data_IF_332664002219
#
_entry.id   IF_332664002219
#
_cell.length_a   1.000
_cell.length_b   1.000
_cell.length_c   1.000
_cell.angle_alpha   90.00
_cell.angle_beta   90.00
_cell.angle_gamma   90.00
#
_symmetry.space_group_name_H-M   'P 1'
#
loop_
_entity.id
_entity.type
_entity.pdbx_description
1 polymer ?
#
# COMPACT_ATOMS: atom_id res chain seq x y z
N UNK A 1 8.74 -30.34 -33.71
CA UNK A 1 8.45 -28.98 -32.89
C UNK A 1 8.97 -27.90 -33.26
N UNK A 2 8.43 -26.82 -33.93
CA UNK A 2 9.13 -25.39 -34.67
C UNK A 2 9.50 -24.55 -33.42
N UNK A 3 9.01 -24.65 -32.40
CA UNK A 3 9.63 -23.39 -31.28
C UNK A 3 10.96 -24.26 -30.88
N UNK A 4 11.23 -25.35 -30.43
CA UNK A 4 12.65 -25.92 -30.00
C UNK A 4 13.66 -25.63 -31.07
N UNK A 5 13.30 -25.52 -32.63
CA UNK A 5 13.97 -25.45 -33.45
C UNK A 5 14.72 -24.17 -33.70
N UNK A 6 13.86 -23.11 -33.39
CA UNK A 6 14.33 -21.72 -33.90
C UNK A 6 14.45 -20.96 -32.22
N UNK A 7 14.37 -21.79 -30.86
CA UNK A 7 14.82 -20.83 -29.56
C UNK A 7 13.65 -19.80 -29.22
N UNK A 8 12.39 -20.13 -30.01
CA UNK A 8 11.50 -19.52 -30.07
C UNK A 8 11.33 -19.05 -28.11
N UNK A 9 11.22 -18.51 -27.39
CA UNK A 9 10.82 -18.30 -26.13
C UNK A 9 9.44 -18.09 -26.55
N UNK A 10 8.63 -18.76 -25.37
CA UNK A 10 6.89 -18.66 -25.27
C UNK A 10 6.26 -17.35 -25.06
N UNK A 11 5.65 -17.21 -25.06
CA UNK A 11 4.53 -16.27 -24.92
C UNK A 11 5.07 -15.74 -23.50
N UNK A 12 4.55 -16.95 -22.31
CA UNK A 12 4.97 -16.52 -21.11
C UNK A 12 5.91 -16.38 -20.83
N UNK A 13 7.39 -16.50 -21.52
CA UNK A 13 8.45 -16.01 -21.36
C UNK A 13 9.15 -14.59 -21.60
N UNK A 14 7.97 -14.02 -23.12
CA UNK A 14 8.04 -12.50 -23.41
C UNK A 14 7.49 -11.75 -22.14
N UNK A 15 6.13 -12.35 -21.47
CA UNK A 15 5.49 -11.41 -20.64
C UNK A 15 5.97 -11.34 -19.47
N UNK A 16 6.74 -11.87 -18.87
CA UNK A 16 7.93 -11.62 -17.63
C UNK A 16 8.70 -10.83 -17.83
N UNK A 17 9.35 -10.76 -18.96
CA UNK A 17 10.43 -9.73 -19.35
C UNK A 17 10.56 -8.48 -18.33
N UNK A 18 9.24 -7.54 -19.10
CA UNK A 18 8.93 -6.56 -18.58
C UNK A 18 9.65 -6.00 -16.83
N UNK A 19 8.87 -7.06 -16.07
CA UNK A 19 8.82 -7.45 -14.29
C UNK A 19 10.61 -8.08 -14.16
N UNK A 20 11.45 -8.31 -14.97
CA UNK A 20 12.78 -9.12 -14.67
C UNK A 20 13.78 -7.43 -15.08
N UNK A 21 12.63 -6.99 -16.11
CA UNK A 21 13.56 -5.64 -16.58
C UNK A 21 14.00 -4.83 -15.60
N UNK A 22 13.02 -4.02 -14.75
CA UNK A 22 12.58 -3.23 -13.56
C UNK A 22 13.44 -3.89 -12.19
N UNK A 23 13.79 -5.20 -11.98
CA UNK A 23 14.75 -5.74 -11.16
C UNK A 23 15.80 -5.70 -11.61
N UNK A 24 16.14 -5.73 -12.91
CA UNK A 24 17.55 -5.71 -13.16
C UNK A 24 18.34 -4.30 -13.61
N UNK A 25 17.42 -3.45 -13.36
CA UNK A 25 17.48 -1.98 -12.79
C UNK A 25 17.40 -1.60 -12.13
N UNK A 26 17.37 -2.09 -10.62
CA UNK A 26 17.38 -1.96 -9.78
C UNK A 26 18.84 -2.51 -9.39
N UNK A 27 19.23 -3.54 -9.70
CA UNK A 27 20.70 -4.17 -9.51
C UNK A 27 21.20 -3.31 -9.93
N UNK A 28 21.58 -3.02 -11.41
CA UNK A 28 22.64 -2.40 -12.10
C UNK A 28 22.98 -0.89 -11.56
N UNK A 29 21.65 -0.22 -10.71
CA UNK A 29 22.29 0.80 -10.21
C UNK A 29 22.71 0.90 -9.09
N UNK A 30 22.38 -0.31 -8.33
CA UNK A 30 22.86 -0.55 -7.32
C UNK A 30 24.72 -0.64 -6.81
N UNK A 31 24.24 -1.45 -8.01
CA UNK A 31 26.26 -1.97 -8.37
C UNK A 31 26.76 -1.01 -8.89
N UNK A 32 26.34 0.35 -9.70
CA UNK A 32 26.88 1.67 -10.21
C UNK A 32 27.09 2.12 -8.69
N UNK A 33 26.08 2.24 -7.74
CA UNK A 33 26.04 3.16 -6.21
C UNK A 33 27.64 2.83 -5.48
N UNK A 34 27.84 1.40 -5.56
CA UNK A 34 29.00 0.63 -5.34
C UNK A 34 30.32 1.25 -5.25
N UNK A 35 30.57 1.57 -6.72
CA UNK A 35 31.60 1.48 -7.39
C UNK A 35 32.05 3.18 -8.08
N UNK A 36 30.73 4.27 -7.49
CA UNK A 36 31.17 5.61 -8.20
C UNK A 36 31.09 6.44 -7.06
N UNK A 37 31.39 7.45 -7.07
CA UNK A 37 31.21 8.70 -6.17
C UNK A 37 29.75 9.38 -6.04
N UNK A 38 29.31 9.39 -5.10
CA UNK A 38 28.06 9.78 -4.46
C UNK A 38 27.30 10.87 -4.68
N UNK A 39 28.09 11.81 -6.17
CA UNK A 39 28.07 13.21 -6.29
C UNK A 39 27.32 13.40 -7.86
N UNK A 40 27.71 11.58 -8.32
CA UNK A 40 28.06 12.37 -10.23
C UNK A 40 26.71 11.09 -10.24
N UNK A 41 25.99 11.52 -11.25
CA UNK A 41 24.75 11.17 -12.34
C UNK A 41 23.74 10.97 -11.93
N UNK A 42 23.14 11.54 -10.66
CA UNK A 42 21.80 10.93 -10.52
C UNK A 42 21.42 9.61 -10.07
N UNK A 43 22.62 8.81 -9.53
CA UNK A 43 22.69 6.96 -9.81
C UNK A 43 21.61 6.59 -8.09
N UNK A 44 21.83 7.28 -7.40
CA UNK A 44 20.62 7.23 -6.24
C UNK A 44 19.05 7.55 -6.59
N UNK A 45 19.10 8.64 -7.14
CA UNK A 45 17.63 9.12 -7.28
C UNK A 45 16.82 7.78 -8.56
N UNK A 46 17.99 7.61 -9.37
CA UNK A 46 17.15 6.71 -10.80
C UNK A 46 17.51 5.11 -9.80
N UNK A 47 18.19 4.76 -8.93
CA UNK A 47 18.04 3.65 -7.78
C UNK A 47 16.56 3.36 -6.91
N UNK A 48 16.49 4.70 -6.30
CA UNK A 48 15.17 4.71 -5.73
C UNK A 48 14.46 4.98 -6.81
N UNK A 49 14.00 5.19 -7.44
CA UNK A 49 13.38 5.51 -8.73
C UNK A 49 12.49 4.06 -8.85
N UNK A 50 13.67 3.43 -9.34
CA UNK A 50 13.41 1.63 -9.86
C UNK A 50 12.66 0.70 -8.46
N UNK A 51 13.37 0.56 -7.22
CA UNK A 51 12.66 0.78 -6.19
C UNK A 51 10.68 0.55 -6.44
N UNK A 52 10.81 2.18 -6.00
CA UNK A 52 9.48 2.69 -6.29
C UNK A 52 8.57 1.67 -7.19
N UNK A 53 9.18 1.38 -8.63
CA UNK A 53 8.12 1.11 -9.79
C UNK A 53 7.16 -0.56 -8.87
N UNK A 54 7.94 -1.68 -8.97
CA UNK A 54 7.65 -2.92 -8.49
C UNK A 54 6.39 -2.55 -7.51
N UNK A 55 6.62 -1.53 -6.28
CA UNK A 55 5.96 -0.96 -5.01
C UNK A 55 4.57 -0.72 -6.03
N UNK A 56 4.62 0.79 -6.34
CA UNK A 56 3.81 1.58 -6.85
C UNK A 56 2.43 0.39 -8.08
N UNK A 57 3.44 -0.54 -8.95
CA UNK A 57 2.51 -1.37 -9.37
C UNK A 57 1.92 -2.47 -8.73
N UNK A 58 2.60 -2.84 -7.88
CA UNK A 58 1.73 -3.73 -6.12
C UNK A 58 0.87 -2.76 -6.05
N UNK A 59 0.67 -1.48 -5.44
CA UNK A 59 -0.36 -0.70 -4.72
C UNK A 59 -1.63 -0.53 -5.82
N UNK A 60 -0.92 -0.62 -7.00
CA UNK A 60 -2.12 0.09 -7.98
C UNK A 60 -3.16 -1.45 -8.23
N UNK A 61 -2.05 -2.78 -7.98
CA UNK A 61 -3.37 -3.96 -8.22
C UNK A 61 -4.01 -4.09 -6.57
N UNK A 62 -3.57 -3.55 -5.69
CA UNK A 62 -4.42 -3.42 -4.56
C UNK A 62 -5.30 -2.94 -4.23
N UNK A 63 -5.16 -1.77 -5.01
CA UNK A 63 -6.43 -0.66 -5.25
C UNK A 63 -7.32 -0.84 -6.45
N UNK A 64 -7.23 -1.74 -7.25
CA UNK A 64 -7.94 -2.35 -8.06
C UNK A 64 -8.81 -3.28 -7.59
N UNK A 65 -8.74 -4.05 -6.41
CA UNK A 65 -9.41 -5.19 -5.84
C UNK A 65 -9.79 -4.22 -4.58
N UNK A 66 -10.07 -2.87 -4.26
CA UNK A 66 -11.30 -2.03 -3.95
C UNK A 66 -12.38 -2.31 -4.44
N UNK A 67 -13.48 -2.26 -3.91
CA UNK A 67 -14.96 -2.20 -4.24
C UNK A 67 -15.84 -1.95 -3.38
N UNK A 68 -16.50 -1.83 -3.74
CA UNK A 68 -18.26 -1.25 -2.95
C UNK A 68 -17.58 0.37 -2.48
N UNK A 69 -17.42 1.34 -2.96
CA UNK A 69 -17.02 2.50 -2.84
C UNK A 69 -18.81 2.90 -2.36
N UNK A 70 -18.43 4.16 -1.57
CA UNK A 70 -19.57 5.22 -1.61
C UNK A 70 -19.80 5.76 -2.74
N UNK A 71 -21.35 6.05 -2.62
CA UNK A 71 -21.92 6.10 -4.74
C UNK A 71 -21.20 8.13 -4.52
N UNK A 72 -20.88 7.73 -6.11
CA UNK A 72 -20.04 9.39 -6.28
C UNK A 72 -18.68 9.34 -6.00
N UNK A 73 -18.07 8.04 -4.99
CA UNK A 73 -16.90 8.14 -4.78
C UNK A 73 -15.92 7.12 -6.61
N UNK A 74 -14.79 7.64 -6.81
CA UNK A 74 -14.42 6.83 -7.82
C UNK A 74 -13.03 6.48 -7.34
N UNK A 75 -11.97 5.35 -8.26
CA UNK A 75 -10.60 5.29 -7.63
C UNK A 75 -9.69 6.36 -7.92
N UNK A 76 -10.41 6.98 -8.82
CA UNK A 76 -9.06 7.94 -9.97
C UNK A 76 -9.27 9.10 -8.92
N UNK A 77 -10.73 9.64 -7.94
CA UNK A 77 -10.82 10.81 -6.92
C UNK A 77 -10.01 10.51 -5.77
N UNK A 78 -9.77 9.11 -5.61
CA UNK A 78 -8.97 8.74 -4.38
C UNK A 78 -7.16 9.30 -4.64
N UNK A 79 -7.04 9.61 -5.99
CA UNK A 79 -5.59 9.73 -5.88
C UNK A 79 -4.83 8.01 -6.18
N UNK A 80 -3.15 8.84 -6.55
CA UNK A 80 -2.18 7.58 -6.00
C UNK A 80 -2.09 7.13 -4.34
N UNK A 81 -2.09 5.81 -4.56
CA UNK A 81 -1.48 4.80 -3.41
C UNK A 81 -0.05 5.65 -2.71
N UNK A 82 0.06 5.89 -1.61
CA UNK A 82 1.27 6.45 -1.17
C UNK A 82 1.83 5.07 -0.43
N UNK A 83 0.64 4.60 0.44
CA UNK A 83 1.28 3.08 1.48
C UNK A 83 -0.15 2.29 1.19
N UNK A 84 0.01 0.88 1.09
CA UNK A 84 -1.04 0.25 1.83
C UNK A 84 -0.44 -0.93 2.83
N UNK A 85 -1.47 -1.31 3.49
CA UNK A 85 -1.03 -2.34 4.35
C UNK A 85 -1.91 -2.93 4.81
N UNK A 86 -2.48 -4.19 5.92
CA UNK A 86 -3.12 -4.80 6.63
C UNK A 86 -2.58 -4.42 7.74
N UNK A 87 -4.06 -3.81 8.64
CA UNK A 87 -3.74 -3.81 10.22
C UNK A 87 -4.76 -4.34 10.85
N UNK A 88 -4.64 -4.32 12.55
CA UNK A 88 -5.92 -4.62 13.02
C UNK A 88 -6.02 -3.35 13.93
N UNK A 89 -7.78 -3.37 13.37
CA UNK A 89 -8.11 -1.66 13.93
C UNK A 89 -8.73 -1.80 15.05
N UNK A 90 -8.67 -0.84 16.05
CA UNK A 90 -9.53 -0.80 17.26
C UNK A 90 -10.18 0.65 17.32
N UNK A 91 -11.54 0.37 17.01
CA UNK A 91 -12.45 1.64 17.09
C UNK A 91 -13.11 1.90 18.47
N UNK A 92 -12.86 3.22 18.65
CA UNK A 92 -13.34 3.43 20.12
C UNK A 92 -14.93 3.91 20.26
N UNK A 93 -15.77 3.96 19.03
CA UNK A 93 -17.38 3.90 19.23
C UNK A 93 -17.86 2.57 19.12
N UNK A 94 -16.82 1.42 18.98
CA UNK A 94 -17.40 0.32 18.77
C UNK A 94 -17.75 -0.37 20.91
N UNK A 95 -18.99 -0.93 20.80
CA UNK A 95 -19.14 -1.53 22.40
C UNK A 95 -18.28 -2.59 22.76
N UNK A 96 -17.76 -3.45 20.83
CA UNK A 96 -16.93 -4.57 21.61
C UNK A 96 -15.38 -4.12 21.41
N UNK A 97 -14.42 -3.88 21.94
CA UNK A 97 -13.31 -3.60 21.85
C UNK A 97 -12.58 -4.47 21.61
N UNK A 98 -12.76 -5.22 20.10
CA UNK A 98 -12.24 -5.99 19.17
C UNK A 98 -11.33 -5.53 18.42
N UNK A 99 -9.81 -6.02 17.80
CA UNK A 99 -9.05 -5.61 16.52
C UNK A 99 -10.16 -5.92 15.64
N UNK A 100 -10.25 -5.83 14.34
CA UNK A 100 -10.51 -5.94 13.78
C UNK A 100 -9.64 -6.26 12.47
N UNK A 101 -9.31 -6.92 11.51
CA UNK A 101 -8.23 -6.89 10.14
C UNK A 101 -8.87 -6.41 9.33
N UNK A 102 -7.81 -4.99 8.68
CA UNK A 102 -8.45 -3.94 7.95
C UNK A 102 -7.46 -4.17 7.00
N UNK A 103 -7.66 -3.69 5.79
CA UNK A 103 -6.53 -2.96 4.45
C UNK A 103 -6.79 -1.86 4.77
N UNK A 104 -5.86 -1.01 4.50
CA UNK A 104 -5.66 0.35 4.66
C UNK A 104 -5.10 1.02 3.82
N UNK A 105 -5.78 1.93 2.95
CA UNK A 105 -4.90 2.57 1.77
C UNK A 105 -4.79 3.77 2.33
N UNK A 106 -3.41 4.32 2.16
CA UNK A 106 -3.02 5.92 2.11
C UNK A 106 -3.05 7.03 1.20
N UNK A 107 -3.79 7.78 0.97
CA UNK A 107 -3.91 8.75 -0.30
C UNK A 107 -3.10 10.03 0.22
N UNK A 108 -2.88 11.27 -0.43
CA UNK A 108 -2.69 12.37 -0.14
C UNK A 108 -4.06 13.07 0.26
N UNK A 109 -4.90 12.58 -0.30
CA UNK A 109 -5.66 13.53 1.01
C UNK A 109 -6.84 12.56 1.90
N UNK A 110 -6.60 11.69 1.70
CA UNK A 110 -7.31 10.82 2.73
C UNK A 110 -6.99 9.03 3.07
N UNK A 111 -7.43 8.80 3.87
CA UNK A 111 -6.79 7.14 4.57
C UNK A 111 -8.29 6.49 4.88
N UNK A 112 -8.47 5.01 3.40
CA UNK A 112 -9.58 4.40 3.56
C UNK A 112 -9.32 3.57 4.05
N UNK A 113 -10.29 2.80 4.60
CA UNK A 113 -10.41 1.51 5.55
C UNK A 113 -11.18 0.69 4.84
N UNK A 114 -10.42 -0.08 4.68
CA UNK A 114 -11.27 -1.42 4.09
C UNK A 114 -11.43 -2.89 4.48
N UNK A 115 -12.66 -3.78 5.02
CA UNK A 115 -12.59 -4.81 5.17
C UNK A 115 -12.13 -6.01 4.07
N UNK A 116 -11.37 -7.00 4.70
CA UNK A 116 -11.12 -8.15 3.98
C UNK A 116 -12.11 -9.16 3.89
N UNK A 117 -12.86 -9.51 3.22
CA UNK A 117 -13.71 -11.06 3.60
C UNK A 117 -12.95 -12.21 3.79
N UNK A 118 -13.69 -13.12 4.60
CA UNK A 118 -12.91 -13.84 5.30
C UNK A 118 -12.87 -15.61 4.43
N UNK A 119 -13.74 -15.49 3.58
CA UNK A 119 -14.21 -16.46 2.59
C UNK A 119 -13.77 -15.83 1.39
N UNK A 120 -12.26 -16.21 0.73
CA UNK A 120 -12.20 -16.05 -0.71
C UNK A 120 -11.68 -17.20 -1.25
N UNK A 121 -11.97 -16.96 -2.80
CA UNK A 121 -11.26 -18.42 -3.44
C UNK A 121 -10.05 -18.72 -2.93
N UNK A 122 -9.38 -19.32 -3.45
CA UNK A 122 -7.78 -19.58 -3.34
C UNK A 122 -6.96 -18.99 -4.18
N UNK A 123 -6.32 -17.72 -3.34
CA UNK A 123 -5.44 -16.50 -4.03
C UNK A 123 -6.11 -15.82 -4.36
N UNK A 124 -7.44 -15.39 -4.26
CA UNK A 124 -8.77 -14.23 -4.38
C UNK A 124 -8.58 -13.11 -3.70
N UNK A 125 -8.00 -12.17 -3.88
CA UNK A 125 -7.41 -10.97 -3.48
C UNK A 125 -9.04 -9.85 -3.60
N UNK A 126 -9.48 -9.05 -2.32
CA UNK A 126 -10.63 -7.85 -2.62
C UNK A 126 -10.73 -7.65 -1.15
N UNK A 127 -11.27 -6.50 -1.42
CA UNK A 127 -11.25 -4.90 -0.22
C UNK A 127 -12.62 -4.41 -0.12
N UNK A 128 -13.36 -4.31 0.48
CA UNK A 128 -14.44 -3.93 0.62
C UNK A 128 -15.00 -2.55 1.39
N UNK A 129 -14.95 -1.43 0.74
CA UNK A 129 -14.95 -0.05 1.19
C UNK A 129 -15.75 -0.17 2.50
N UNK A 130 -14.88 0.55 3.58
CA UNK A 130 -15.57 0.78 4.90
C UNK A 130 -16.01 2.35 5.08
N UNK A 131 -14.87 3.21 5.17
CA UNK A 131 -15.36 4.48 5.48
C UNK A 131 -13.81 4.91 5.08
N UNK A 132 -13.42 6.39 4.82
CA UNK A 132 -12.20 7.17 4.77
C UNK A 132 -11.92 8.32 5.83
N UNK A 133 -10.84 8.66 6.20
CA UNK A 133 -10.39 9.72 7.38
C UNK A 133 -10.01 10.88 6.12
N UNK A 134 -10.23 11.56 6.21
CA UNK A 134 -10.05 13.09 5.50
C UNK A 134 -8.89 13.24 6.03
N UNK A 135 -7.36 13.51 5.28
CA UNK A 135 -6.09 13.74 5.98
C UNK A 135 -6.21 14.96 6.63
N UNK A 136 -7.09 16.27 6.26
CA UNK A 136 -7.20 17.00 7.07
C UNK A 136 -8.08 17.35 8.21
N UNK A 137 -8.61 16.12 8.56
CA UNK A 137 -9.43 15.80 9.82
C UNK A 137 -8.88 15.29 10.98
N UNK A 138 -7.42 14.87 10.65
CA UNK A 138 -6.33 13.79 11.54
C UNK A 138 -6.08 15.06 12.45
N UNK A 139 -6.19 15.08 13.89
CA UNK A 139 -5.81 16.21 14.56
C UNK A 139 -4.64 15.68 15.30
N UNK A 140 -4.10 14.39 15.74
CA UNK A 140 -3.10 13.76 16.14
C UNK A 140 -2.92 12.74 15.87
N UNK A 141 -1.51 12.02 15.58
CA UNK A 141 -0.56 10.43 15.51
C UNK A 141 -0.03 10.58 16.94
N UNK A 142 -0.43 9.29 17.40
CA UNK A 142 0.59 8.97 18.71
C UNK A 142 0.86 7.55 18.06
N UNK A 143 2.29 7.86 18.17
CA UNK A 143 3.16 6.25 18.23
C UNK A 143 3.60 5.73 19.36
N UNK A 144 3.95 4.80 19.76
CA UNK A 144 4.50 3.97 21.01
C UNK A 144 3.17 4.49 22.16
N UNK A 145 2.16 3.49 21.80
CA UNK A 145 0.80 3.98 22.89
C UNK A 145 1.19 3.02 24.15
N UNK A 146 1.24 1.96 24.61
CA UNK A 146 1.70 0.75 25.47
C UNK A 146 3.33 0.76 25.09
N UNK A 147 4.35 0.59 26.48
CA UNK A 147 5.83 -0.08 26.42
C UNK A 147 5.38 -1.06 26.31
N UNK A 148 5.98 -2.01 25.30
CA UNK A 148 6.33 -3.14 24.76
C UNK A 148 4.72 -3.68 23.50
N UNK A 149 5.24 -2.57 22.59
CA UNK A 149 3.97 -2.61 21.76
C UNK A 149 4.50 -1.44 20.29
N UNK A 150 5.76 -1.93 20.04
CA UNK A 150 5.96 -0.77 18.88
C UNK A 150 5.54 -1.06 17.93
N UNK A 151 4.40 -2.04 17.52
CA UNK A 151 4.17 -1.80 16.21
C UNK A 151 2.76 -0.91 15.85
N UNK A 152 2.40 -0.32 17.44
CA UNK A 152 0.79 0.19 18.01
C UNK A 152 0.82 1.50 17.66
N UNK A 153 0.22 2.32 17.05
CA UNK A 153 -0.20 3.77 16.74
C UNK A 153 -1.52 4.41 16.75
N UNK A 154 -1.92 5.17 17.04
CA UNK A 154 -3.11 5.68 17.29
C UNK A 154 -3.41 7.09 16.16
N UNK A 155 -4.46 7.45 15.28
CA UNK A 155 -4.88 8.45 14.84
C UNK A 155 -6.39 8.93 15.43
N UNK A 156 -6.02 9.90 15.74
CA UNK A 156 -7.45 10.76 16.20
C UNK A 156 -7.98 11.68 15.28
N UNK A 157 -9.05 11.93 15.24
CA UNK A 157 -10.09 12.52 14.48
C UNK A 157 -11.25 13.72 15.08
N UNK A 158 -10.94 14.82 14.86
CA UNK A 158 -12.20 15.62 15.83
C UNK A 158 -11.13 16.84 16.02
N UNK A 159 -11.49 18.35 16.21
CA UNK A 159 -10.75 19.47 16.50
C UNK A 159 -11.52 20.16 17.88
N UNK A 160 -12.45 19.21 18.56
CA UNK A 160 -12.96 19.71 19.40
C UNK A 160 -13.36 18.56 20.09
N UNK A 161 -13.30 19.35 21.53
CA UNK A 161 -13.21 18.24 23.60
C UNK A 161 -14.01 17.21 23.32
N UNK A 162 -15.46 16.61 22.59
CA UNK A 162 -16.01 15.95 23.42
C UNK A 162 -16.45 14.65 21.97
N UNK A 163 -15.48 14.66 21.08
CA UNK A 163 -15.48 13.43 19.97
C UNK A 163 -14.22 13.31 19.57
N UNK A 164 -13.17 12.59 20.23
CA UNK A 164 -12.02 12.37 19.75
C UNK A 164 -12.32 10.55 19.51
N UNK A 165 -12.57 10.62 18.22
CA UNK A 165 -12.29 9.50 17.25
C UNK A 165 -10.78 8.92 17.51
N UNK A 166 -10.80 7.67 18.28
CA UNK A 166 -9.31 6.87 18.04
C UNK A 166 -9.40 5.57 17.52
N UNK A 167 -8.48 5.62 16.51
CA UNK A 167 -8.48 4.66 15.73
C UNK A 167 -7.15 4.03 16.06
N UNK A 168 -6.97 2.93 16.41
CA UNK A 168 -5.51 2.37 16.94
C UNK A 168 -5.45 1.16 15.73
N UNK A 169 -4.00 1.40 15.01
CA UNK A 169 -4.13 0.09 14.42
C UNK A 169 -2.50 -0.84 14.73
N UNK A 170 -2.29 -1.98 14.74
CA UNK A 170 -1.41 -2.85 14.60
C UNK A 170 -0.74 -3.89 13.54
#
# INVERSE_FOLDING_TARGET
NIQHKYHIDTINSYLIKPVQRITKYEMLLQRLMACCEESKGEIKEGFDLMCSVPKKANDAMHLGYLEELEPGLTKEALGDVLLQNTFQIWDSKQLIKKGKERHVFLFETSVVIAKIPKLLARGAIRYIYKYKLMTAEISDVKEHLEAGEPCKFALFTGRTSTHDLRVTLK
#
